data_IF_512679797578
#
_entry.id   IF_512679797578
#
_cell.length_a   1.000
_cell.length_b   1.000
_cell.length_c   1.000
_cell.angle_alpha   90.00
_cell.angle_beta   90.00
_cell.angle_gamma   90.00
#
_symmetry.space_group_name_H-M   'P 1'
#
loop_
_entity.id
_entity.type
_entity.pdbx_description
1 polymer ?
#
# COMPACT_ATOMS: atom_id res chain seq x y z
N UNK A 1 10.01 8.22 -17.52
CA UNK A 1 10.27 7.86 -18.83
C UNK A 1 9.09 7.40 -19.68
N UNK A 2 8.37 8.19 -20.74
CA UNK A 2 6.85 7.63 -21.50
C UNK A 2 7.51 6.49 -22.27
N UNK A 3 6.19 5.48 -22.38
CA UNK A 3 6.59 3.88 -23.03
C UNK A 3 5.52 3.92 -24.04
N UNK A 4 6.16 3.08 -25.58
CA UNK A 4 4.52 2.93 -26.40
C UNK A 4 4.61 1.60 -25.85
N UNK A 5 2.99 1.45 -25.40
CA UNK A 5 2.58 0.41 -24.33
C UNK A 5 1.32 -0.21 -24.96
N UNK A 6 0.42 -1.36 -25.35
CA UNK A 6 -0.06 -1.59 -26.10
C UNK A 6 -1.59 -1.00 -24.75
N UNK A 7 -2.67 -0.57 -25.05
CA UNK A 7 -3.64 -0.14 -24.29
C UNK A 7 -4.11 -1.56 -22.83
N UNK A 8 -4.29 -2.44 -23.14
CA UNK A 8 -4.25 -3.70 -23.00
C UNK A 8 -3.10 -3.92 -21.31
N UNK A 9 -2.43 -3.70 -22.03
CA UNK A 9 -1.00 -3.81 -20.51
C UNK A 9 -1.15 -2.47 -19.83
N UNK A 10 -1.36 -1.40 -20.59
CA UNK A 10 -1.79 -0.33 -19.54
C UNK A 10 -2.42 -0.18 -18.52
N UNK A 11 -3.83 -0.86 -19.00
CA UNK A 11 -4.52 -1.20 -18.12
C UNK A 11 -4.31 -1.96 -16.72
N UNK A 12 -3.29 -3.25 -17.57
CA UNK A 12 -3.03 -4.20 -16.41
C UNK A 12 -2.53 -3.61 -15.51
N UNK A 13 -1.17 -2.60 -15.75
CA UNK A 13 -0.74 -1.48 -14.83
C UNK A 13 -1.17 -0.83 -14.10
N UNK A 14 -2.80 -0.45 -14.00
CA UNK A 14 -3.43 0.26 -13.04
C UNK A 14 -3.65 -0.72 -11.93
N UNK A 15 -4.28 -1.88 -12.43
CA UNK A 15 -4.55 -2.78 -11.21
C UNK A 15 -4.25 -2.96 -10.00
N UNK A 16 -2.71 -3.24 -9.96
CA UNK A 16 -2.15 -3.02 -8.26
C UNK A 16 -2.11 -1.91 -7.58
N UNK A 17 -2.19 -0.57 -8.47
CA UNK A 17 -3.13 0.55 -7.66
C UNK A 17 -3.82 1.05 -7.24
N UNK A 18 -5.24 0.50 -8.11
CA UNK A 18 -6.38 0.30 -7.96
C UNK A 18 -6.52 -0.22 -6.51
N UNK A 19 -6.49 -1.85 -6.59
CA UNK A 19 -6.25 -2.37 -5.50
C UNK A 19 -5.53 -2.08 -4.20
N UNK A 20 -4.54 -1.41 -3.83
CA UNK A 20 -3.75 -0.71 -3.14
C UNK A 20 -4.82 0.85 -2.26
N UNK A 21 -5.40 1.20 -3.27
CA UNK A 21 -6.04 2.35 -2.67
C UNK A 21 -7.30 2.16 -2.14
N UNK A 22 -8.26 1.14 -2.94
CA UNK A 22 -9.08 0.80 -2.14
C UNK A 22 -8.77 -0.04 -1.03
N UNK A 23 -7.74 -0.57 -0.77
CA UNK A 23 -7.83 -0.91 0.94
C UNK A 23 -7.40 0.33 1.28
N UNK A 24 -6.80 1.46 0.97
CA UNK A 24 -6.31 2.61 1.90
C UNK A 24 -7.34 3.38 1.93
N UNK A 25 -7.78 3.77 1.08
CA UNK A 25 -9.38 5.11 0.67
C UNK A 25 -10.83 4.00 1.15
N UNK A 26 -11.13 3.11 0.71
CA UNK A 26 -11.78 2.33 0.65
C UNK A 26 -12.72 1.88 1.46
N UNK A 27 -10.74 0.84 1.93
CA UNK A 27 -11.31 0.46 3.40
C UNK A 27 -11.17 1.20 4.51
N UNK A 28 -9.81 1.66 4.61
CA UNK A 28 -9.04 2.20 6.05
C UNK A 28 -10.23 3.36 6.22
N UNK A 29 -10.65 4.52 5.48
CA UNK A 29 -11.68 5.10 5.60
C UNK A 29 -12.77 5.36 5.43
N UNK A 30 -13.73 4.56 4.40
CA UNK A 30 -14.68 4.59 3.96
C UNK A 30 -15.76 3.77 4.98
N UNK A 31 -15.03 2.51 4.75
CA UNK A 31 -15.47 0.93 5.08
C UNK A 31 -15.23 1.40 6.89
N UNK A 32 -14.26 1.69 7.44
CA UNK A 32 -13.83 2.04 8.80
C UNK A 32 -15.28 3.25 9.43
N UNK A 33 -15.10 4.32 8.63
CA UNK A 33 -16.33 5.39 9.36
C UNK A 33 -17.13 4.90 9.49
N UNK A 34 -18.05 4.36 8.51
CA UNK A 34 -19.00 3.52 8.04
C UNK A 34 -19.52 2.82 9.26
N UNK A 35 -18.54 2.14 9.49
CA UNK A 35 -18.55 1.05 10.77
C UNK A 35 -18.56 1.35 12.10
N UNK A 36 -17.90 2.60 12.34
CA UNK A 36 -18.00 3.35 13.54
C UNK A 36 -18.99 4.14 13.43
N UNK A 37 -20.37 4.49 12.82
CA UNK A 37 -20.99 4.62 12.91
C UNK A 37 -22.22 3.73 13.21
N UNK A 38 -21.95 2.44 13.02
CA UNK A 38 -22.76 1.51 13.82
C UNK A 38 -22.34 1.49 15.18
N UNK A 39 -20.87 1.49 15.73
CA UNK A 39 -20.63 0.71 16.35
C UNK A 39 -21.56 0.88 18.13
N UNK A 40 -22.37 1.85 18.34
CA UNK A 40 -22.92 1.30 19.25
C UNK A 40 -24.09 0.76 19.66
N UNK A 41 -24.16 -0.08 18.35
CA UNK A 41 -25.52 -1.27 18.09
C UNK A 41 -24.62 -2.59 17.79
N UNK A 42 -23.96 -2.20 16.85
CA UNK A 42 -23.52 -3.38 15.68
C UNK A 42 -22.05 -3.13 15.79
N UNK A 43 -21.01 -3.67 16.70
CA UNK A 43 -19.45 -3.31 16.69
C UNK A 43 -18.55 -4.04 15.44
N UNK A 44 -19.42 -5.43 15.23
CA UNK A 44 -18.88 -6.32 14.13
C UNK A 44 -17.91 -5.85 13.33
N UNK A 45 -18.96 -5.05 12.47
CA UNK A 45 -18.23 -4.01 11.07
C UNK A 45 -16.81 -3.87 11.03
N UNK A 46 -16.37 -3.32 12.50
CA UNK A 46 -14.92 -3.30 12.77
C UNK A 46 -13.66 -4.09 12.34
N UNK A 47 -14.50 -5.38 12.32
CA UNK A 47 -13.27 -6.31 12.04
C UNK A 47 -13.19 -6.60 10.64
N UNK A 48 -14.07 -5.95 9.97
CA UNK A 48 -13.95 -6.10 8.29
C UNK A 48 -13.06 -5.36 7.77
N UNK A 49 -12.47 -4.06 8.22
CA UNK A 49 -11.26 -3.24 7.98
C UNK A 49 -10.15 -4.05 8.11
N UNK A 50 -9.75 -4.57 8.96
CA UNK A 50 -8.46 -5.57 9.24
C UNK A 50 -8.34 -6.94 7.92
N UNK A 51 -9.53 -7.67 8.37
CA UNK A 51 -9.62 -8.51 7.12
C UNK A 51 -9.44 -8.56 5.67
N UNK A 52 -10.05 -7.30 5.48
CA UNK A 52 -10.15 -6.73 3.85
C UNK A 52 -8.57 -6.20 3.96
N UNK A 53 -8.28 -5.73 4.10
CA UNK A 53 -6.59 -5.33 4.85
C UNK A 53 -5.71 -6.06 4.40
N UNK A 54 -5.55 -7.15 5.23
CA UNK A 54 -4.60 -8.27 4.82
C UNK A 54 -4.86 -9.53 4.46
N UNK A 55 -6.01 -9.48 3.48
CA UNK A 55 -6.70 -9.83 2.28
C UNK A 55 -5.86 -9.17 0.83
N UNK A 56 -6.53 -7.76 0.96
CA UNK A 56 -5.88 -6.58 -0.17
C UNK A 56 -4.37 -6.74 -0.36
N UNK A 57 -3.50 -7.06 0.91
CA UNK A 57 -1.80 -6.57 1.07
C UNK A 57 -2.12 -8.08 0.61
N UNK A 58 -2.05 -9.48 0.83
CA UNK A 58 -1.52 -10.64 0.77
C UNK A 58 -1.75 -11.09 -1.05
N UNK A 59 -2.77 -10.68 -1.85
CA UNK A 59 -3.26 -10.33 -2.98
C UNK A 59 -2.28 -9.83 -3.36
N UNK A 60 -2.02 -8.38 -2.83
CA UNK A 60 -0.54 -7.80 -3.59
C UNK A 60 0.69 -8.55 -3.79
N UNK A 61 0.81 -8.60 -2.87
CA UNK A 61 2.31 -9.41 -2.75
C UNK A 61 2.61 -10.54 -3.48
N UNK A 62 1.37 -11.76 -3.17
CA UNK A 62 1.30 -12.60 -3.94
C UNK A 62 1.49 -12.72 -5.51
N UNK A 63 0.17 -11.70 -5.67
CA UNK A 63 0.46 -11.44 -7.62
C UNK A 63 1.45 -10.48 -7.90
N UNK A 64 2.07 -9.95 -7.04
CA UNK A 64 3.41 -9.38 -7.61
C UNK A 64 4.62 -10.32 -7.65
N UNK A 65 4.37 -11.43 -6.78
CA UNK A 65 5.63 -12.28 -7.43
C UNK A 65 5.25 -13.09 -8.61
N UNK A 66 3.81 -13.51 -8.76
CA UNK A 66 3.30 -13.99 -10.20
C UNK A 66 3.66 -13.01 -11.37
N UNK A 67 3.93 -11.98 -10.92
CA UNK A 67 3.69 -10.84 -12.32
C UNK A 67 4.92 -11.17 -12.79
N UNK A 68 5.85 -11.79 -12.32
CA UNK A 68 7.51 -12.00 -12.92
C UNK A 68 7.86 -12.96 -13.35
N UNK A 69 6.95 -14.20 -13.92
CA UNK A 69 6.64 -14.95 -14.82
C UNK A 69 5.36 -14.86 -15.77
N UNK A 70 4.83 -13.88 -16.10
CA UNK A 70 3.41 -14.09 -16.50
C UNK A 70 2.77 -12.35 -16.81
N UNK A 71 3.24 -12.11 -16.65
CA UNK A 71 2.68 -10.23 -17.18
C UNK A 71 3.71 -9.90 -18.13
N UNK A 72 3.49 -9.06 -19.03
CA UNK A 72 4.51 -7.90 -19.44
C UNK A 72 5.18 -7.16 -18.82
N UNK A 73 6.17 -6.45 -19.44
CA UNK A 73 7.58 -5.91 -18.42
C UNK A 73 6.42 -4.80 -17.76
N UNK A 74 6.28 -3.93 -18.78
CA UNK A 74 5.30 -2.90 -18.02
C UNK A 74 4.41 -3.14 -16.76
N UNK A 75 3.70 -3.91 -16.79
CA UNK A 75 2.51 -4.09 -15.81
C UNK A 75 3.57 -5.14 -14.82
N UNK A 76 4.41 -5.44 -14.62
CA UNK A 76 5.66 -6.18 -14.22
C UNK A 76 6.27 -5.31 -12.96
N UNK A 77 6.55 -3.95 -13.91
CA UNK A 77 6.89 -2.76 -12.83
C UNK A 77 5.78 -2.14 -11.58
N UNK A 78 4.89 -2.18 -12.48
CA UNK A 78 3.65 -1.38 -11.69
C UNK A 78 3.34 -2.09 -10.32
N UNK A 79 3.34 -3.76 -10.99
CA UNK A 79 3.11 -4.67 -9.82
C UNK A 79 4.17 -4.66 -8.37
N UNK A 80 5.53 -4.15 -8.99
CA UNK A 80 6.76 -4.23 -8.31
C UNK A 80 7.15 -2.93 -7.40
N UNK A 81 5.91 -2.15 -7.84
CA UNK A 81 6.16 -0.58 -6.66
C UNK A 81 5.01 -0.69 -6.16
N UNK A 82 3.58 -0.81 -6.18
CA UNK A 82 2.72 -1.27 -5.31
C UNK A 82 2.72 -2.44 -4.39
N UNK A 83 3.96 -3.47 -4.87
CA UNK A 83 4.68 -4.16 -3.37
C UNK A 83 5.53 -3.95 -2.27
N UNK A 84 6.07 -3.14 -3.19
CA UNK A 84 7.16 -2.38 -2.18
C UNK A 84 6.56 -1.03 -1.21
N UNK A 85 5.38 -0.59 -1.48
CA UNK A 85 4.61 0.51 -1.44
C UNK A 85 3.82 -0.51 -0.39
N UNK A 86 2.81 -1.54 -0.45
CA UNK A 86 2.27 -2.19 0.49
C UNK A 86 3.39 -2.84 1.30
N UNK A 87 4.50 -3.20 1.27
CA UNK A 87 5.29 -3.74 2.34
C UNK A 87 5.98 -2.65 3.47
N UNK A 88 5.55 -0.96 3.15
CA UNK A 88 5.47 -0.02 4.36
C UNK A 88 4.21 -0.31 4.63
N UNK A 89 3.49 -0.32 4.05
CA UNK A 89 2.25 -0.47 5.22
C UNK A 89 1.86 -1.61 5.94
N UNK A 90 2.47 -3.01 5.51
CA UNK A 90 2.34 -3.75 6.21
C UNK A 90 3.32 -3.72 7.59
N UNK A 91 4.46 -3.09 7.53
CA UNK A 91 5.55 -2.39 8.48
C UNK A 91 4.67 -1.44 9.47
N UNK A 92 3.93 -0.81 9.19
CA UNK A 92 3.30 0.14 9.63
C UNK A 92 2.04 -0.64 11.01
N UNK A 93 1.31 -1.38 9.93
CA UNK A 93 0.41 -2.28 10.53
C UNK A 93 1.04 -3.46 11.61
N UNK A 94 2.24 -3.68 11.53
CA UNK A 94 2.59 -4.55 12.23
C UNK A 94 3.48 -3.58 13.65
N UNK A 95 4.11 -2.51 13.31
CA UNK A 95 4.00 -1.24 14.42
C UNK A 95 3.21 -1.12 15.23
N UNK A 96 1.84 -0.91 14.95
CA UNK A 96 0.54 -0.80 15.70
C UNK A 96 0.07 -1.91 16.30
N UNK A 97 0.66 -3.14 15.50
CA UNK A 97 0.08 -4.17 16.38
C UNK A 97 1.00 -4.74 17.49
N UNK A 98 2.40 -4.48 17.52
CA UNK A 98 3.32 -4.84 18.52
C UNK A 98 3.05 -3.85 19.39
N UNK A 99 2.94 -2.56 19.10
CA UNK A 99 2.92 -1.49 20.26
C UNK A 99 1.47 -1.87 21.24
N UNK A 100 0.20 -2.10 19.98
CA UNK A 100 -0.54 -2.86 21.38
C UNK A 100 -1.01 -3.93 21.85
N UNK A 101 -0.46 -5.20 21.97
CA UNK A 101 0.46 -6.77 22.16
C UNK A 101 1.07 -6.08 23.14
N UNK A 102 2.73 -4.91 23.28
CA UNK A 102 3.28 -5.12 24.58
C UNK A 102 2.19 -3.72 25.29
N UNK A 103 1.36 -2.89 25.00
CA UNK A 103 0.83 -2.65 25.84
C UNK A 103 -0.12 -2.84 27.11
N UNK A 104 -0.85 -3.88 25.78
CA UNK A 104 -2.23 -4.45 26.52
C UNK A 104 -0.93 -5.67 27.65
N UNK A 105 0.35 -6.54 27.19
CA UNK A 105 1.14 -7.18 28.29
C UNK A 105 1.56 -6.49 29.29
N UNK A 106 1.89 -4.72 28.99
CA UNK A 106 2.16 -4.03 30.43
C UNK A 106 1.15 -3.90 31.18
N UNK A 107 -0.37 -3.70 30.61
CA UNK A 107 -1.10 -3.70 31.29
C UNK A 107 -0.96 -5.19 32.66
N UNK A 108 -1.30 -5.88 31.63
CA UNK A 108 -1.17 -7.44 32.54
C UNK A 108 -0.36 -7.88 33.68
N UNK A 109 0.89 -7.39 33.19
CA UNK A 109 1.95 -7.81 33.98
C UNK A 109 3.00 -7.06 34.63
N UNK A 110 2.46 -6.00 34.01
CA UNK A 110 3.56 -4.13 34.64
C UNK A 110 2.70 -3.60 35.70
N UNK A 111 1.45 -3.28 35.77
CA UNK A 111 0.30 -2.81 36.13
C UNK A 111 0.19 -1.47 35.90
N UNK A 112 0.59 -1.27 34.49
CA UNK A 112 0.19 -0.48 33.77
C UNK A 112 -1.22 0.09 34.31
N UNK A 113 -1.46 1.75 33.85
CA UNK A 113 -2.66 2.27 33.89
C UNK A 113 -3.28 1.96 32.32
N UNK A 114 -4.61 1.81 32.16
CA UNK A 114 -5.30 1.85 31.08
C UNK A 114 -5.04 3.14 30.34
N UNK A 115 -5.59 4.40 30.33
CA UNK A 115 -5.04 5.50 30.34
C UNK A 115 -3.63 5.73 29.10
N UNK A 116 -2.41 5.28 30.02
CA UNK A 116 -0.99 5.05 29.50
C UNK A 116 -1.52 4.20 28.47
N UNK A 117 -1.42 3.18 28.48
CA UNK A 117 -1.61 1.89 27.53
C UNK A 117 -1.99 2.69 26.42
N UNK A 118 -3.65 3.38 26.38
CA UNK A 118 -4.16 3.88 25.05
C UNK A 118 -3.50 5.30 25.31
N UNK A 119 -2.36 5.97 25.76
CA UNK A 119 -2.18 6.98 25.61
C UNK A 119 -0.78 6.81 24.12
N UNK A 120 0.08 5.46 24.73
CA UNK A 120 1.07 5.03 24.06
C UNK A 120 0.73 3.97 22.99
N UNK A 121 -0.42 3.75 22.66
CA UNK A 121 -1.03 2.81 21.22
C UNK A 121 -1.49 4.16 20.19
N UNK A 122 -2.01 4.83 20.86
CA UNK A 122 -2.40 6.43 20.42
C UNK A 122 -1.60 7.05 20.08
N UNK A 123 -0.62 7.01 20.46
CA UNK A 123 0.44 8.54 20.07
C UNK A 123 1.88 7.33 19.39
N UNK A 124 1.97 6.40 19.58
CA UNK A 124 2.91 5.54 18.67
C UNK A 124 2.64 4.66 17.83
N UNK A 125 1.43 3.95 17.67
CA UNK A 125 0.35 3.15 16.98
C UNK A 125 -0.04 3.94 16.27
N UNK A 126 -0.78 4.41 16.49
CA UNK A 126 -2.13 5.16 15.49
C UNK A 126 -1.61 6.44 14.78
N UNK A 127 -0.99 7.28 15.56
CA UNK A 127 -0.40 8.65 15.10
C UNK A 127 -0.08 8.32 13.49
N UNK A 128 1.37 7.61 13.84
CA UNK A 128 2.10 7.44 12.33
C UNK A 128 1.79 6.73 11.58
N UNK A 129 0.87 5.45 12.67
CA UNK A 129 -0.16 4.72 11.05
C UNK A 129 -0.87 5.99 9.84
N UNK A 130 -1.72 6.30 10.44
CA UNK A 130 -2.71 8.22 9.75
C UNK A 130 -1.58 8.58 9.14
N UNK A 131 -0.38 8.99 9.62
CA UNK A 131 0.40 9.54 8.54
C UNK A 131 1.41 9.03 7.27
N UNK A 132 1.31 8.14 7.90
CA UNK A 132 2.11 7.02 6.92
C UNK A 132 0.85 6.92 5.72
N UNK A 133 -0.45 6.39 5.89
CA UNK A 133 -1.64 6.38 5.33
C UNK A 133 -2.01 7.34 4.39
N UNK A 134 -1.58 8.15 4.82
CA UNK A 134 -2.13 9.89 4.01
C UNK A 134 -0.97 9.68 2.86
N UNK A 135 0.29 9.50 3.57
CA UNK A 135 0.99 9.80 2.00
C UNK A 135 1.42 8.44 1.19
N UNK A 136 0.84 7.32 2.02
CA UNK A 136 0.56 6.43 0.55
C UNK A 136 -0.66 6.39 -0.34
N UNK A 137 -1.68 7.25 -0.01
CA UNK A 137 -2.91 7.22 -0.80
C UNK A 137 -2.39 8.28 -1.79
N UNK A 138 -1.69 9.31 -1.35
CA UNK A 138 -0.61 10.16 -2.45
C UNK A 138 0.17 9.58 -3.22
N UNK A 139 1.19 8.36 -3.07
CA UNK A 139 2.28 8.43 -3.59
C UNK A 139 1.37 7.10 -4.75
N UNK A 140 0.36 6.06 -4.24
CA UNK A 140 -0.83 5.94 -5.13
C UNK A 140 -1.15 6.27 -6.06
N UNK A 141 -1.99 7.37 -5.90
CA UNK A 141 -2.92 8.17 -6.48
C UNK A 141 -1.70 8.49 -7.94
N UNK A 142 -0.62 9.14 -7.29
CA UNK A 142 0.50 9.59 -8.43
C UNK A 142 1.20 7.94 -9.16
N UNK A 143 1.23 6.89 -8.40
CA UNK A 143 1.29 6.19 -9.23
C UNK A 143 0.73 5.49 -10.35
N UNK A 144 -1.04 5.04 -10.15
CA UNK A 144 -1.98 5.20 -10.97
C UNK A 144 -2.01 6.00 -12.10
N UNK A 145 -1.66 7.16 -11.41
CA UNK A 145 -1.63 8.48 -12.79
C UNK A 145 -0.81 8.41 -13.80
N UNK A 146 0.67 8.16 -13.25
CA UNK A 146 1.95 7.55 -13.89
C UNK A 146 1.64 5.86 -15.03
N UNK A 147 0.90 5.49 -14.37
CA UNK A 147 0.30 4.41 -15.11
C UNK A 147 -0.69 4.08 -16.45
N UNK A 148 -1.21 5.17 -16.20
CA UNK A 148 -2.29 5.72 -17.04
C UNK A 148 -1.47 6.91 -18.45
N UNK A 149 -0.30 7.88 -17.96
CA UNK A 149 0.79 7.89 -18.96
C UNK A 149 1.44 7.19 -19.27
N UNK A 150 1.69 5.45 -19.02
CA UNK A 150 2.79 4.95 -19.18
C UNK A 150 3.91 5.28 -19.12
N UNK A 151 4.37 5.77 -17.78
CA UNK A 151 5.42 6.39 -17.47
C UNK A 151 5.74 5.32 -16.00
N UNK A 152 7.24 5.50 -16.08
CA UNK A 152 7.83 4.34 -14.99
C UNK A 152 8.87 5.14 -14.14
N UNK A 153 8.71 5.04 -12.94
CA UNK A 153 10.11 5.80 -12.25
C UNK A 153 10.99 5.01 -12.81
N UNK A 154 12.76 5.39 -12.25
CA UNK A 154 13.72 5.55 -12.15
C UNK A 154 14.42 3.98 -11.59
N UNK A 155 13.83 4.09 -10.38
CA UNK A 155 14.28 2.76 -9.52
C UNK A 155 13.63 1.90 -9.72
N UNK A 156 12.66 1.34 -10.58
CA UNK A 156 12.31 0.35 -11.08
C UNK A 156 12.70 -0.20 -12.54
N UNK A 157 12.90 0.66 -13.38
CA UNK A 157 13.76 0.63 -14.18
C UNK A 157 15.88 -0.11 -14.18
N UNK A 158 16.18 0.38 -12.86
CA UNK A 158 17.50 -0.02 -12.50
C UNK A 158 17.46 -1.70 -11.89
N UNK A 159 15.90 -1.78 -11.54
CA UNK A 159 15.99 -3.10 -11.31
C UNK A 159 15.76 -3.84 -12.03
N UNK A 160 14.89 -3.67 -12.59
CA UNK A 160 13.99 -4.74 -14.17
C UNK A 160 14.48 -4.32 -15.58
N UNK A 161 15.28 -4.09 -15.98
CA UNK A 161 15.94 -3.22 -17.30
C UNK A 161 14.73 -4.47 -17.96
N UNK A 162 14.64 -3.23 -19.30
CA UNK A 162 13.85 -4.21 -20.22
C UNK A 162 14.84 -4.48 -21.00
N UNK A 163 15.01 -6.26 -21.16
CA UNK A 163 15.56 -6.70 -21.97
C UNK A 163 15.59 -6.31 -23.53
N UNK A 164 14.18 -5.99 -23.75
CA UNK A 164 13.30 -6.23 -26.02
C UNK A 164 13.59 -4.86 -26.10
N UNK A 165 13.73 -4.02 -25.05
CA UNK A 165 13.88 -2.20 -25.27
C UNK A 165 15.53 -1.96 -26.02
N UNK A 166 15.41 -1.76 -27.69
CA UNK A 166 16.63 -1.18 -28.01
C UNK A 166 17.02 0.09 -27.14
N UNK A 167 18.11 -0.35 -26.62
CA UNK A 167 18.96 1.08 -25.55
C UNK A 167 19.02 2.07 -26.59
N UNK A 168 18.26 3.04 -26.40
CA UNK A 168 18.63 4.23 -26.27
C UNK A 168 18.25 5.57 -25.11
N UNK A 169 19.58 5.35 -24.13
CA UNK A 169 19.21 6.96 -22.84
C UNK A 169 19.06 8.07 -24.52
N UNK A 170 17.70 8.72 -24.14
CA UNK A 170 18.15 10.01 -24.63
C UNK A 170 18.77 11.01 -23.31
N UNK A 171 19.86 10.85 -23.91
CA UNK A 171 20.53 11.61 -23.55
C UNK A 171 20.75 13.32 -24.50
N UNK A 172 20.39 14.19 -23.75
CA UNK A 172 19.90 15.86 -24.88
C UNK A 172 18.26 16.15 -24.79
N UNK A 173 17.94 17.33 -24.28
CA UNK A 173 18.58 18.12 -24.22
C UNK A 173 18.63 18.79 -22.64
N UNK A 174 19.56 19.63 -22.51
CA UNK A 174 19.96 20.47 -22.47
C UNK A 174 20.06 21.83 -23.21
N UNK A 175 20.11 22.82 -21.95
CA UNK A 175 20.10 24.08 -21.95
C UNK A 175 19.24 24.46 -20.53
#
# INVERSE_FOLDING_TARGET
>A
MQFDVTKADAKKAEIPHEVFLFNLVGNHILIFIASLGMFGSFPYPLYLVPIISVSCLLYILWRARRSLAIDPWFALCHWQIAARRAGIFIGMLSLLGIVSFLGWLGHIYLGMMKEAVFAIIGGVGILPTMVTLLILIMMESDGLYQARQHKLSGWVLKRFPNVDAPGKPNSEGGA
#
